data_IF_217139771922
#
_entry.id   IF_217139771922
#
_cell.length_a   1.000
_cell.length_b   1.000
_cell.length_c   1.000
_cell.angle_alpha   90.00
_cell.angle_beta   90.00
_cell.angle_gamma   90.00
#
_symmetry.space_group_name_H-M   'P 1'
#
loop_
_entity.id
_entity.type
_entity.pdbx_description
1 polymer ?
#
# COMPACT_ATOMS: atom_id res chain seq x y z
N UNK A 1 -18.98 -4.23 18.27
CA UNK A 1 -20.63 -5.03 18.28
C UNK A 1 -21.18 -5.44 17.31
N UNK A 2 -21.15 -4.82 16.61
CA UNK A 2 -22.11 -4.63 15.15
C UNK A 2 -20.98 -5.56 14.19
N UNK A 3 -20.22 -5.00 13.94
CA UNK A 3 -19.40 -5.83 13.02
C UNK A 3 -18.45 -7.29 13.26
N UNK A 4 -18.64 -7.33 14.60
CA UNK A 4 -17.79 -8.41 15.39
C UNK A 4 -18.60 -9.52 15.41
N UNK A 5 -20.59 -9.31 15.12
CA UNK A 5 -21.06 -10.07 15.02
C UNK A 5 -21.76 -10.74 13.79
N UNK A 6 -21.36 -10.05 12.70
CA UNK A 6 -21.27 -10.10 11.42
C UNK A 6 -19.98 -11.76 10.89
N UNK A 7 -19.21 -11.94 11.14
CA UNK A 7 -18.44 -13.41 10.62
C UNK A 7 -19.35 -14.79 11.46
N UNK A 8 -19.99 -14.42 12.24
CA UNK A 8 -20.38 -15.56 12.71
C UNK A 8 -22.21 -16.19 12.02
N UNK A 9 -22.16 -15.33 11.20
CA UNK A 9 -23.22 -15.15 9.99
C UNK A 9 -23.03 -16.27 8.78
N UNK A 10 -21.50 -16.52 8.22
CA UNK A 10 -20.88 -17.20 7.73
C UNK A 10 -21.04 -16.60 5.77
N UNK A 11 -21.65 -15.33 6.42
CA UNK A 11 -22.12 -14.68 4.72
C UNK A 11 -20.94 -13.88 4.71
N UNK A 12 -20.50 -14.43 3.17
CA UNK A 12 -19.41 -13.73 2.26
C UNK A 12 -19.49 -11.79 3.15
N UNK A 13 -18.69 -11.44 3.13
CA UNK A 13 -18.56 -9.61 3.73
C UNK A 13 -17.87 -8.76 3.16
N UNK A 14 -17.87 -7.98 2.74
CA UNK A 14 -17.37 -6.69 2.32
C UNK A 14 -17.51 -5.70 3.67
N UNK A 15 -15.61 -4.86 3.71
CA UNK A 15 -16.19 -3.86 4.29
C UNK A 15 -15.84 -2.38 3.47
N UNK A 16 -16.41 -1.52 3.88
CA UNK A 16 -16.15 -0.73 2.73
C UNK A 16 -16.04 0.71 4.24
N UNK A 17 -14.58 0.88 4.25
CA UNK A 17 -13.75 1.97 5.32
C UNK A 17 -14.25 3.37 4.67
N UNK A 18 -14.84 4.17 4.90
CA UNK A 18 -15.09 5.57 5.09
C UNK A 18 -14.00 6.03 6.27
N UNK A 19 -13.43 6.82 6.20
CA UNK A 19 -12.21 7.64 6.93
C UNK A 19 -11.15 8.23 6.47
N UNK A 20 -11.05 9.83 6.86
CA UNK A 20 -10.18 10.36 6.50
C UNK A 20 -9.13 10.58 7.16
N UNK A 21 -8.34 9.09 8.14
CA UNK A 21 -6.99 8.70 8.68
C UNK A 21 -7.22 7.48 8.85
N UNK A 22 -5.56 6.68 9.02
CA UNK A 22 -5.59 5.27 9.13
C UNK A 22 -6.35 5.08 10.30
N UNK A 23 -6.87 3.93 10.32
CA UNK A 23 -7.97 3.50 11.55
C UNK A 23 -7.27 2.29 11.77
N UNK A 24 -7.02 2.07 13.31
CA UNK A 24 -6.45 0.46 13.73
C UNK A 24 -8.47 -0.12 13.36
N UNK A 25 -8.21 -1.27 12.80
CA UNK A 25 -9.57 -1.98 12.11
C UNK A 25 -9.04 -3.00 13.11
N UNK A 26 -10.37 -3.67 13.66
CA UNK A 26 -11.23 -4.65 14.62
C UNK A 26 -10.45 -5.66 13.60
N UNK A 27 -9.95 -7.42 13.86
CA UNK A 27 -10.39 -8.16 13.54
C UNK A 27 -11.08 -8.73 12.87
N UNK A 28 -12.48 -8.65 13.11
CA UNK A 28 -13.48 -8.52 12.26
C UNK A 28 -14.08 -7.78 11.34
N UNK A 29 -12.93 -6.58 10.97
CA UNK A 29 -12.83 -6.03 9.75
C UNK A 29 -12.23 -6.70 9.03
N UNK A 30 -10.81 -7.00 9.56
CA UNK A 30 -9.26 -7.92 8.91
C UNK A 30 -9.89 -9.45 8.64
N UNK A 31 -10.93 -9.59 9.22
CA UNK A 31 -11.71 -11.05 8.85
C UNK A 31 -12.74 -10.92 7.57
N UNK A 32 -12.91 -9.62 6.89
CA UNK A 32 -13.84 -9.48 5.62
C UNK A 32 -13.25 -10.55 4.76
N UNK A 33 -13.72 -10.60 3.94
CA UNK A 33 -13.49 -11.33 2.58
C UNK A 33 -13.08 -10.31 1.45
N UNK A 34 -13.31 -9.08 1.84
CA UNK A 34 -12.66 -7.83 1.04
C UNK A 34 -12.46 -6.62 2.09
N UNK A 35 -11.88 -5.47 2.01
CA UNK A 35 -11.52 -3.93 2.47
C UNK A 35 -11.49 -3.18 0.86
N UNK A 36 -12.62 -2.62 1.19
CA UNK A 36 -12.17 -1.05 0.27
C UNK A 36 -11.96 0.27 1.20
N UNK A 37 -11.09 1.01 1.53
CA UNK A 37 -10.51 1.89 1.75
C UNK A 37 -11.27 3.44 1.10
N UNK A 38 -12.17 3.86 1.36
CA UNK A 38 -13.01 4.75 0.43
C UNK A 38 -12.44 6.28 0.99
N UNK A 39 -11.67 6.43 1.80
CA UNK A 39 -11.52 7.73 2.63
C UNK A 39 -12.61 8.71 3.06
N UNK A 40 -12.75 10.16 2.27
CA UNK A 40 -13.82 10.87 2.08
C UNK A 40 -14.55 10.57 0.60
N UNK A 41 -15.06 10.14 -0.09
CA UNK A 41 -15.50 9.61 -1.43
C UNK A 41 -16.19 10.51 -1.81
N UNK A 42 -16.60 11.96 -1.14
CA UNK A 42 -17.29 13.19 -1.75
C UNK A 42 -18.87 12.96 -2.07
N UNK A 43 -19.72 13.87 -3.17
CA UNK A 43 -20.89 13.94 -2.95
C UNK A 43 -21.26 12.91 -4.25
N UNK A 44 -20.50 12.21 -4.98
CA UNK A 44 -20.80 10.60 -5.85
C UNK A 44 -20.07 9.41 -5.33
N UNK A 45 -19.65 9.94 -4.04
CA UNK A 45 -18.97 8.63 -3.20
C UNK A 45 -19.74 6.89 -3.62
N UNK A 46 -20.83 7.14 -3.03
CA UNK A 46 -21.64 6.34 -3.11
C UNK A 46 -21.80 5.33 -4.49
N UNK A 47 -21.96 6.24 -5.32
CA UNK A 47 -22.06 5.61 -6.55
C UNK A 47 -20.82 5.31 -7.33
N UNK A 48 -19.48 6.29 -7.24
CA UNK A 48 -18.16 5.16 -7.50
C UNK A 48 -17.91 3.77 -6.51
N UNK A 49 -18.48 3.45 -5.20
CA UNK A 49 -18.53 2.77 -4.13
C UNK A 49 -19.33 1.62 -4.57
N UNK A 50 -20.40 1.50 -5.58
CA UNK A 50 -20.96 1.24 -5.58
C UNK A 50 -20.69 0.06 -7.22
N UNK A 51 -19.98 1.37 -8.08
CA UNK A 51 -19.52 1.04 -9.23
C UNK A 51 -18.28 -0.34 -9.39
N UNK A 52 -17.44 0.26 -8.09
CA UNK A 52 -15.93 -0.57 -7.50
C UNK A 52 -16.66 -2.27 -7.53
N UNK A 53 -17.92 -2.05 -6.44
CA UNK A 53 -18.25 -3.10 -5.79
C UNK A 53 -18.73 -4.11 -7.06
N UNK A 54 -19.24 -3.32 -7.90
CA UNK A 54 -19.86 -4.18 -8.99
C UNK A 54 -18.96 -4.68 -10.00
N UNK A 55 -17.86 -3.89 -10.10
CA UNK A 55 -16.63 -4.30 -10.95
C UNK A 55 -16.59 -3.73 -11.96
N UNK A 56 -17.35 -2.47 -12.13
CA UNK A 56 -17.87 -1.11 -13.10
C UNK A 56 -16.91 -0.84 -13.64
N UNK A 57 -15.91 -0.61 -12.42
CA UNK A 57 -14.81 0.66 -12.48
C UNK A 57 -13.31 -0.86 -11.75
N UNK A 58 -12.31 -0.43 -12.22
CA UNK A 58 -11.30 -1.61 -11.65
C UNK A 58 -10.38 -0.57 -10.41
N UNK A 59 -10.20 -1.21 -9.49
CA UNK A 59 -9.41 -0.49 -8.62
C UNK A 59 -7.88 0.22 -8.96
N UNK A 60 -7.57 0.97 -9.03
CA UNK A 60 -6.14 1.90 -9.26
C UNK A 60 -5.52 2.50 -7.72
N UNK A 61 -6.00 2.71 -6.71
CA UNK A 61 -5.80 3.17 -5.86
C UNK A 61 -4.65 2.67 -5.09
N UNK A 62 -3.68 3.85 -4.34
CA UNK A 62 -2.43 2.91 -3.53
C UNK A 62 -2.30 3.92 -2.24
N UNK A 63 -1.73 3.44 -1.41
CA UNK A 63 -2.27 4.73 0.17
C UNK A 63 -1.30 5.19 0.20
N UNK A 64 -1.49 6.52 0.22
CA UNK A 64 -0.49 7.46 0.71
C UNK A 64 0.10 7.50 1.81
N UNK A 65 -0.08 6.76 2.88
CA UNK A 65 -0.14 6.99 4.27
C UNK A 65 -0.02 5.69 4.91
N UNK A 66 0.91 5.10 5.86
CA UNK A 66 1.46 3.51 6.62
C UNK A 66 0.03 3.49 7.37
N UNK A 67 -0.65 2.48 7.57
CA UNK A 67 -1.62 2.47 8.14
C UNK A 67 -0.86 1.67 9.16
N UNK A 68 -1.19 1.77 10.88
CA UNK A 68 -0.76 1.14 12.15
C UNK A 68 -1.82 -0.20 12.32
N UNK A 69 -1.27 -1.16 12.97
CA UNK A 69 -1.86 -2.29 13.45
C UNK A 69 -2.51 -2.34 14.82
N UNK A 70 -1.62 -0.99 15.31
CA UNK A 70 -2.33 -0.46 16.92
C UNK A 70 -1.88 1.45 17.20
N UNK A 71 -2.28 1.63 18.00
CA UNK A 71 -2.12 2.80 18.23
C UNK A 71 -0.52 3.09 18.53
N UNK A 72 -0.04 2.15 19.64
CA UNK A 72 0.89 2.10 20.18
C UNK A 72 2.22 2.03 19.25
N UNK A 73 2.02 1.48 17.55
CA UNK A 73 2.79 1.61 16.82
C UNK A 73 3.27 3.58 16.21
N UNK A 74 1.90 3.75 16.85
CA UNK A 74 2.93 5.23 16.08
C UNK A 74 4.30 6.25 16.88
N UNK A 75 4.77 6.70 15.98
CA UNK A 75 4.77 7.07 14.78
C UNK A 75 5.02 5.83 13.84
N UNK A 76 4.24 5.47 12.58
CA UNK A 76 4.47 4.49 11.31
C UNK A 76 4.13 5.22 10.22
N UNK A 77 5.17 4.94 9.27
CA UNK A 77 5.58 5.57 8.17
C UNK A 77 6.64 4.78 7.37
N UNK A 78 6.52 5.51 5.92
CA UNK A 78 7.58 3.90 5.26
C UNK A 78 8.79 4.25 5.28
N UNK A 79 9.21 5.55 5.23
CA UNK A 79 10.64 5.73 5.25
C UNK A 79 11.58 5.76 6.86
N UNK A 80 11.24 5.10 7.51
CA UNK A 80 11.91 4.88 8.93
C UNK A 80 13.26 4.82 9.07
N UNK A 81 13.90 5.76 9.53
CA UNK A 81 16.00 5.71 9.88
C UNK A 81 15.79 4.26 10.42
N UNK A 82 17.08 4.07 10.01
CA UNK A 82 18.16 2.75 10.06
C UNK A 82 18.12 2.57 11.75
N UNK A 83 17.27 1.20 12.50
CA UNK A 83 18.23 0.87 14.38
C UNK A 83 17.12 2.08 14.96
N UNK A 84 16.37 2.87 14.30
CA UNK A 84 15.71 3.70 15.09
C UNK A 84 14.40 2.99 15.63
N UNK A 85 13.95 1.96 15.14
CA UNK A 85 13.20 0.83 16.36
C UNK A 85 13.91 -0.47 16.01
N UNK A 86 13.51 -1.58 16.65
CA UNK A 86 14.06 -2.99 16.65
C UNK A 86 13.74 -3.01 15.93
N UNK A 87 13.78 -4.36 15.82
CA UNK A 87 12.59 -5.37 14.36
C UNK A 87 11.39 -5.66 15.22
N UNK A 88 10.79 -5.38 16.41
CA UNK A 88 9.32 -5.94 17.06
C UNK A 88 9.48 -5.25 17.94
N UNK A 89 8.22 -5.32 18.45
CA UNK A 89 7.51 -4.93 20.39
C UNK A 89 7.99 -5.85 20.96
N UNK A 90 7.84 -5.87 22.31
CA UNK A 90 7.56 -7.02 23.14
C UNK A 90 6.33 -7.73 22.69
N UNK A 91 4.77 -7.28 22.31
CA UNK A 91 4.01 -8.04 22.35
C UNK A 91 2.85 -7.61 20.85
N UNK A 92 4.01 -7.05 19.74
CA UNK A 92 3.45 -7.00 18.91
C UNK A 92 4.49 -6.90 17.29
N UNK A 93 4.42 -7.09 16.02
CA UNK A 93 5.20 -6.59 15.07
C UNK A 93 5.49 -5.48 14.92
N UNK A 94 6.49 -4.80 14.20
CA UNK A 94 6.56 -3.89 13.32
C UNK A 94 6.30 -3.44 12.10
N UNK A 95 5.11 -4.68 11.22
CA UNK A 95 4.93 -4.38 10.33
C UNK A 95 3.65 -4.10 10.38
N UNK A 96 3.34 -2.96 9.72
CA UNK A 96 2.06 -1.96 9.50
C UNK A 96 0.93 -3.17 9.46
N UNK A 97 -0.51 -2.47 9.30
CA UNK A 97 -1.33 -3.05 8.65
C UNK A 97 -1.40 -3.35 7.38
N UNK A 98 -1.45 -1.80 6.46
CA UNK A 98 -1.26 -1.66 5.24
C UNK A 98 -0.23 -1.12 5.16
N UNK A 99 0.91 -0.95 3.94
CA UNK A 99 1.89 -0.48 3.95
C UNK A 99 1.99 0.58 3.10
N UNK A 100 2.36 2.10 3.18
CA UNK A 100 2.62 2.74 2.20
C UNK A 100 2.95 2.22 0.79
N UNK A 101 2.40 2.96 -0.41
CA UNK A 101 1.94 2.19 -1.55
C UNK A 101 1.40 1.39 -1.82
N UNK A 102 0.95 0.36 -0.74
CA UNK A 102 0.03 -1.00 -0.95
C UNK A 102 -1.41 -0.44 -1.85
N UNK A 103 -1.94 -1.69 -2.36
CA UNK A 103 -3.36 -1.39 -2.85
C UNK A 103 -3.82 -2.81 -3.92
N UNK A 104 -4.32 -3.34 -4.20
CA UNK A 104 -4.78 -4.33 -5.10
C UNK A 104 -5.71 -3.82 -6.29
N UNK A 105 -5.42 -4.52 -7.07
CA UNK A 105 -6.07 -4.35 -8.42
C UNK A 105 -7.23 -5.81 -8.41
N UNK A 106 -8.49 -5.85 -9.21
CA UNK A 106 -8.99 -6.42 -10.33
C UNK A 106 -8.42 -7.76 -10.84
N UNK A 107 -7.25 -7.42 -11.10
CA UNK A 107 -6.01 -8.55 -12.07
C UNK A 107 -4.82 -8.38 -11.62
N UNK A 108 -4.21 -9.14 -12.21
CA UNK A 108 -2.52 -8.95 -11.51
C UNK A 108 -1.70 -8.62 -12.15
N UNK A 109 -1.02 -8.32 -11.51
CA UNK A 109 0.42 -7.36 -12.43
C UNK A 109 1.69 -8.58 -12.11
N UNK A 110 2.63 -8.55 -12.85
CA UNK A 110 3.95 -9.17 -12.79
C UNK A 110 5.04 -8.19 -13.15
N UNK A 111 6.02 -8.01 -12.46
CA UNK A 111 7.14 -6.86 -12.38
C UNK A 111 8.80 -7.95 -12.89
N UNK A 112 8.84 -7.96 -14.17
CA UNK A 112 10.36 -8.69 -14.49
C UNK A 112 11.34 -7.47 -14.89
N UNK A 113 12.70 -7.99 -14.90
CA UNK A 113 13.73 -7.39 -15.95
C UNK A 113 13.97 -6.13 -15.26
N UNK A 114 14.46 -5.89 -13.92
CA UNK A 114 14.53 -5.01 -13.57
C UNK A 114 16.33 -4.58 -13.80
N UNK A 115 16.66 -3.57 -14.55
CA UNK A 115 17.70 -3.37 -14.93
C UNK A 115 17.98 -1.83 -14.86
N UNK A 116 18.92 -2.05 -13.97
CA UNK A 116 19.95 -0.41 -14.20
C UNK A 116 21.03 -0.15 -15.40
N UNK A 117 20.58 0.93 -16.20
CA UNK A 117 21.82 0.57 -17.41
C UNK A 117 22.89 1.31 -17.49
N UNK A 118 23.25 1.68 -15.85
CA UNK A 118 24.60 2.04 -15.46
C UNK A 118 24.99 2.32 -14.32
N UNK A 119 25.71 1.23 -13.55
CA UNK A 119 25.82 0.82 -11.84
C UNK A 119 26.66 1.64 -11.43
N UNK A 120 27.46 2.16 -12.40
CA UNK A 120 28.59 3.19 -11.45
C UNK A 120 28.47 4.79 -12.25
N UNK A 121 27.72 5.61 -11.15
CA UNK A 121 27.45 7.03 -11.71
C UNK A 121 28.53 8.06 -11.06
N UNK A 122 28.67 9.23 -11.47
CA UNK A 122 29.40 10.40 -10.94
C UNK A 122 27.87 11.12 -10.65
N UNK A 123 28.21 12.35 -9.87
CA UNK A 123 28.12 12.91 -9.19
C UNK A 123 26.66 14.06 -10.19
N UNK A 124 26.71 14.02 -11.27
CA UNK A 124 25.98 14.89 -12.01
C UNK A 124 25.01 13.91 -13.42
N UNK A 125 25.61 12.75 -13.01
CA UNK A 125 24.93 11.71 -13.94
C UNK A 125 23.36 11.28 -13.35
N UNK A 126 22.12 11.08 -14.98
CA UNK A 126 21.38 10.50 -14.78
C UNK A 126 21.04 8.75 -14.34
N UNK A 127 20.51 8.22 -12.98
CA UNK A 127 19.95 6.94 -13.07
C UNK A 127 19.04 6.17 -14.04
N UNK A 128 19.07 5.79 -14.97
CA UNK A 128 18.26 5.26 -15.77
C UNK A 128 18.17 3.28 -15.06
N UNK A 129 16.94 3.57 -14.70
CA UNK A 129 16.21 2.00 -14.94
C UNK A 129 14.74 1.75 -15.22
N UNK A 130 14.81 0.63 -16.25
CA UNK A 130 13.81 -0.17 -17.03
C UNK A 130 13.57 -1.40 -16.00
N UNK A 131 12.33 -1.35 -16.23
CA UNK A 131 11.53 -3.06 -15.24
C UNK A 131 10.61 -3.12 -16.58
N UNK A 132 9.87 -4.22 -16.73
CA UNK A 132 8.97 -4.61 -17.25
C UNK A 132 7.78 -5.11 -16.36
N UNK A 133 6.53 -4.25 -16.76
CA UNK A 133 5.34 -4.64 -15.90
C UNK A 133 4.15 -5.57 -16.80
N UNK A 134 4.03 -6.58 -16.74
CA UNK A 134 2.86 -7.56 -17.75
C UNK A 134 1.89 -7.73 -16.71
N UNK A 135 -0.03 -6.95 -17.11
CA UNK A 135 -0.44 -7.61 -17.14
C UNK A 135 -1.09 -8.78 -17.38
N UNK A 136 -1.03 -9.73 -16.40
CA UNK A 136 -1.47 -11.64 -15.99
C UNK A 136 -2.66 -11.85 -16.08
N UNK A 137 -3.37 -10.94 -15.46
CA UNK A 137 -4.47 -11.34 -15.49
C UNK A 137 -5.65 -11.30 -16.52
N UNK A 138 -7.07 -11.20 -16.34
CA UNK A 138 -8.33 -11.22 -17.33
C UNK A 138 -8.98 -10.16 -17.17
N UNK A 139 -8.33 -8.91 -16.70
CA UNK A 139 -8.94 -7.53 -16.47
C UNK A 139 -7.90 -6.22 -16.74
N UNK A 140 -8.63 -5.40 -17.38
CA UNK A 140 -7.45 -4.13 -17.50
C UNK A 140 -7.08 -4.02 -15.92
N UNK A 141 -6.00 -3.14 -16.07
CA UNK A 141 -5.11 -2.61 -15.02
C UNK A 141 -4.63 -1.89 -14.90
N UNK A 142 -4.55 -0.84 -13.75
CA UNK A 142 -3.98 0.82 -13.60
C UNK A 142 -2.99 0.28 -12.89
N UNK A 143 -1.75 0.00 -12.91
CA UNK A 143 -0.89 0.25 -12.12
C UNK A 143 0.07 0.89 -11.49
N UNK A 144 0.61 1.30 -10.13
CA UNK A 144 1.49 2.88 -9.99
C UNK A 144 2.69 2.02 -9.54
N UNK A 145 3.92 1.78 -10.90
CA UNK A 145 4.68 1.99 -10.50
C UNK A 145 5.31 2.68 -9.59
N UNK A 146 5.98 1.98 -8.93
CA UNK A 146 7.25 2.86 -7.67
C UNK A 146 8.56 2.67 -7.26
N UNK A 147 9.45 3.80 -7.65
CA UNK A 147 10.61 3.85 -7.40
C UNK A 147 11.49 3.88 -6.25
N UNK A 148 11.71 3.67 -5.44
CA UNK A 148 12.44 3.88 -4.27
C UNK A 148 13.92 3.77 -4.20
N UNK A 149 14.95 4.78 -3.25
CA UNK A 149 16.17 4.51 -3.07
C UNK A 149 16.72 4.11 -2.11
N UNK A 150 17.59 3.58 -1.79
CA UNK A 150 17.84 3.69 -0.46
C UNK A 150 19.75 3.99 -0.55
N UNK A 151 19.99 4.85 -0.22
CA UNK A 151 21.59 5.16 0.37
C UNK A 151 22.65 4.09 1.50
N UNK A 152 23.11 3.15 1.24
CA UNK A 152 23.58 2.19 2.05
C UNK A 152 24.68 3.06 2.78
N UNK A 153 25.06 4.05 2.59
CA UNK A 153 26.46 4.52 3.24
C UNK A 153 26.38 5.81 3.31
N UNK A 154 26.00 6.40 4.73
CA UNK A 154 25.93 7.93 4.62
C UNK A 154 26.54 8.58 5.63
N UNK A 155 26.81 9.72 5.98
CA UNK A 155 27.64 10.70 6.59
C UNK A 155 26.56 11.35 7.86
N UNK A 156 25.09 11.07 7.49
CA UNK A 156 24.20 11.60 8.45
C UNK A 156 23.08 10.53 7.90
N UNK A 157 22.19 10.21 9.13
CA UNK A 157 21.15 9.34 8.90
C UNK A 157 20.09 9.14 8.29
N UNK A 158 20.29 8.22 7.30
CA UNK A 158 18.84 8.09 6.27
C UNK A 158 18.25 6.97 6.56
N UNK A 159 16.98 7.24 5.51
CA UNK A 159 15.84 6.46 5.81
C UNK A 159 16.22 5.09 5.15
N UNK A 160 15.46 3.99 5.18
CA UNK A 160 15.49 2.29 4.97
C UNK A 160 15.72 2.75 3.22
N UNK A 161 14.40 3.23 3.34
CA UNK A 161 14.21 3.70 1.68
C UNK A 161 13.17 5.07 1.57
N UNK A 162 13.55 5.74 0.13
CA UNK A 162 12.68 6.99 -0.17
C UNK A 162 12.22 6.85 -1.53
N UNK A 163 10.77 6.68 -1.46
CA UNK A 163 10.59 7.68 -2.69
C UNK A 163 11.03 8.42 -3.98
N UNK A 164 11.46 8.26 -4.46
CA UNK A 164 11.70 9.17 -6.16
C UNK A 164 10.87 9.14 -7.24
N UNK A 165 10.72 7.95 -7.34
CA UNK A 165 9.44 8.57 -8.51
C UNK A 165 8.50 7.49 -8.28
N UNK A 166 7.44 7.95 -9.22
CA UNK A 166 6.56 7.10 -9.30
C UNK A 166 5.55 7.16 -11.19
N UNK A 167 5.08 6.01 -11.45
CA UNK A 167 4.12 6.06 -12.76
C UNK A 167 3.00 5.17 -12.58
N UNK A 168 2.28 5.63 -13.60
CA UNK A 168 0.72 5.04 -13.59
C UNK A 168 0.90 4.59 -14.80
N UNK A 169 0.82 3.55 -15.32
CA UNK A 169 1.12 2.61 -16.53
C UNK A 169 -0.46 1.59 -16.63
#
# INVERSE_FOLDING_TARGET
AMLDALPATGTPMTVVVIASKPLVLPDSALAADAIVWAANPGMRGGRAIAELLLGTIDPAGRLPVTFPRHVGQQPVYYNQLRGQHGNRYADLTQDPAFAFGEGLSYSTVEYSDLTVAEPVLGRDDVVRARVTVTNTGTRPSHEVVQVYVSDLVTSLTWADKELKAYRHV
#
